data_IF_527860116241
#
_entry.id   IF_527860116241
#
_cell.length_a   1.000
_cell.length_b   1.000
_cell.length_c   1.000
_cell.angle_alpha   90.00
_cell.angle_beta   90.00
_cell.angle_gamma   90.00
#
_symmetry.space_group_name_H-M   'P 1'
#
loop_
_entity.id
_entity.type
_entity.pdbx_description
1 polymer ?
#
# COMPACT_ATOMS: atom_id res chain seq x y z
N UNK A 1 -7.56 -11.96 7.54
CA UNK A 1 -6.34 -12.35 7.51
C UNK A 1 -5.61 -13.07 8.62
N UNK A 2 -4.88 -13.95 8.10
CA UNK A 2 -3.96 -14.32 9.32
C UNK A 2 -3.36 -13.34 10.14
N UNK A 3 -3.32 -13.33 11.49
CA UNK A 3 -2.40 -12.27 12.49
C UNK A 3 -0.82 -12.46 11.81
N UNK A 4 -0.02 -10.87 12.27
CA UNK A 4 1.17 -11.06 12.36
C UNK A 4 1.91 -12.30 13.15
N UNK A 5 1.46 -12.16 14.31
CA UNK A 5 1.67 -13.68 14.95
C UNK A 5 1.51 -14.82 14.45
N UNK A 6 0.69 -15.28 13.82
CA UNK A 6 0.75 -16.37 12.91
C UNK A 6 1.28 -16.24 11.92
N UNK A 7 1.77 -14.96 10.67
CA UNK A 7 3.03 -14.73 10.15
C UNK A 7 4.09 -15.51 10.25
N UNK A 8 4.51 -15.09 11.29
CA UNK A 8 6.12 -15.27 12.26
C UNK A 8 6.02 -17.03 12.35
N UNK A 9 4.85 -17.48 13.43
CA UNK A 9 4.96 -18.96 13.45
C UNK A 9 5.26 -19.59 12.66
N UNK A 10 4.07 -19.43 11.32
CA UNK A 10 3.91 -20.21 10.03
C UNK A 10 5.81 -19.98 9.54
N UNK A 11 6.57 -18.83 9.48
CA UNK A 11 7.76 -19.03 9.00
C UNK A 11 8.58 -19.65 9.73
N UNK A 12 8.87 -19.55 11.69
CA UNK A 12 9.17 -20.32 12.32
C UNK A 12 9.44 -21.85 12.29
N UNK A 13 7.75 -22.60 11.90
CA UNK A 13 7.44 -23.78 11.90
C UNK A 13 8.34 -23.85 10.35
N UNK A 14 8.10 -23.55 9.45
CA UNK A 14 8.31 -23.85 8.15
C UNK A 14 10.31 -23.98 8.10
N UNK A 15 10.94 -23.07 8.50
CA UNK A 15 12.22 -23.22 8.84
C UNK A 15 12.67 -24.13 9.45
N UNK A 16 11.98 -24.52 10.79
CA UNK A 16 11.96 -26.12 11.84
C UNK A 16 12.17 -27.33 10.62
N UNK A 17 11.46 -27.42 9.55
CA UNK A 17 11.32 -27.99 8.26
C UNK A 17 9.62 -28.92 8.92
N UNK A 18 8.59 -28.20 9.42
CA UNK A 18 7.56 -29.04 9.28
C UNK A 18 6.99 -28.17 7.82
N UNK A 19 5.65 -29.33 7.79
CA UNK A 19 4.98 -29.34 6.80
C UNK A 19 4.11 -28.49 6.64
N UNK A 20 3.53 -28.52 5.49
CA UNK A 20 2.18 -27.87 5.16
C UNK A 20 0.92 -27.86 5.90
N UNK A 21 1.09 -29.40 6.10
CA UNK A 21 -0.41 -29.83 7.18
C UNK A 21 -0.10 -29.99 8.43
N UNK A 22 0.73 -29.89 8.85
CA UNK A 22 1.28 -29.77 10.23
C UNK A 22 0.94 -28.18 10.62
N UNK A 23 1.83 -27.49 9.67
CA UNK A 23 1.37 -25.84 10.53
C UNK A 23 0.17 -25.57 10.21
N UNK A 24 -0.07 -26.56 9.38
CA UNK A 24 -2.21 -25.70 9.85
C UNK A 24 -2.81 -25.84 10.16
N UNK A 25 -2.50 -27.62 10.51
CA UNK A 25 -3.72 -27.84 11.80
C UNK A 25 -2.68 -27.46 13.42
N UNK A 26 -1.90 -26.98 13.48
CA UNK A 26 -1.09 -26.18 14.57
C UNK A 26 -1.38 -25.64 14.69
N UNK A 27 -1.43 -24.24 13.90
CA UNK A 27 -2.00 -23.07 13.90
C UNK A 27 -3.40 -22.47 13.38
N UNK A 28 -4.25 -23.57 13.58
CA UNK A 28 -5.89 -23.56 12.81
C UNK A 28 -5.68 -22.90 11.79
N UNK A 29 -4.79 -22.74 10.84
CA UNK A 29 -4.83 -21.52 9.49
C UNK A 29 -5.37 -22.77 8.87
N UNK A 30 -6.09 -22.09 7.54
CA UNK A 30 -6.46 -22.87 6.43
C UNK A 30 -5.43 -22.95 5.44
N UNK A 31 -5.10 -24.01 5.17
CA UNK A 31 -4.36 -25.01 3.98
C UNK A 31 -3.68 -23.95 3.31
N UNK A 32 -4.68 -23.27 2.51
CA UNK A 32 -4.76 -22.17 1.22
C UNK A 32 -3.42 -21.27 2.32
N UNK A 33 -3.63 -20.72 3.19
CA UNK A 33 -2.59 -19.75 4.02
C UNK A 33 -0.88 -19.74 4.27
N UNK A 34 -0.75 -21.03 4.31
CA UNK A 34 0.51 -21.27 4.78
C UNK A 34 1.51 -21.40 3.99
N UNK A 35 0.90 -21.62 2.41
CA UNK A 35 2.07 -21.43 1.08
C UNK A 35 1.86 -19.92 1.25
N UNK A 36 0.87 -19.22 1.30
CA UNK A 36 0.75 -17.61 0.94
C UNK A 36 1.46 -16.97 1.34
N UNK A 37 1.88 -17.08 3.05
CA UNK A 37 2.49 -16.62 3.81
C UNK A 37 4.01 -16.75 3.32
N UNK A 38 4.42 -18.19 3.37
CA UNK A 38 5.66 -18.31 3.27
C UNK A 38 6.10 -17.73 1.44
N UNK A 39 5.48 -18.14 0.66
CA UNK A 39 5.80 -16.71 -0.59
C UNK A 39 5.83 -15.74 -0.60
N UNK A 40 5.53 -15.20 0.22
CA UNK A 40 4.85 -13.39 1.04
C UNK A 40 6.29 -13.42 1.21
N UNK A 41 6.87 -14.05 1.74
CA UNK A 41 8.11 -13.88 2.80
C UNK A 41 9.18 -14.70 2.12
N UNK A 42 8.95 -15.03 1.10
CA UNK A 42 10.38 -15.67 0.21
C UNK A 42 10.47 -14.63 -0.61
N UNK A 43 9.41 -13.42 -1.26
CA UNK A 43 9.69 -12.59 -2.38
C UNK A 43 9.97 -10.91 -1.58
N UNK A 44 9.31 -11.07 -0.74
CA UNK A 44 9.84 -9.38 -0.13
C UNK A 44 10.17 -9.40 1.34
N UNK A 45 11.17 -10.45 1.87
CA UNK A 45 11.57 -10.72 2.82
C UNK A 45 10.88 -10.34 4.17
N UNK A 46 9.93 -9.52 4.31
CA UNK A 46 8.46 -9.35 5.24
C UNK A 46 7.75 -10.22 5.72
N UNK A 47 7.20 -10.23 6.85
CA UNK A 47 6.25 -10.93 7.24
C UNK A 47 4.46 -10.14 7.12
N UNK A 48 4.77 -8.70 7.07
CA UNK A 48 3.76 -8.44 6.85
C UNK A 48 3.27 -8.18 6.13
N UNK A 49 1.92 -7.87 5.97
CA UNK A 49 0.78 -7.70 4.96
C UNK A 49 1.48 -6.83 3.90
N UNK A 50 1.28 -7.03 2.01
CA UNK A 50 1.14 -6.23 1.91
C UNK A 50 0.17 -5.18 2.07
N UNK A 51 0.27 -3.20 1.52
CA UNK A 51 -0.37 -2.15 2.09
C UNK A 51 -1.53 -2.58 0.97
N UNK A 52 -2.43 -2.60 1.54
CA UNK A 52 -3.91 -3.54 0.92
C UNK A 52 -4.53 -1.83 0.50
N UNK A 53 -4.19 -1.36 -0.93
CA UNK A 53 -4.82 -0.51 -1.50
C UNK A 53 -4.05 1.39 -1.49
N UNK A 54 -3.62 1.67 -2.50
CA UNK A 54 -4.03 2.67 -3.25
C UNK A 54 -3.53 3.10 -4.75
N UNK A 55 -4.36 3.63 -6.06
CA UNK A 55 -3.24 3.62 -7.33
C UNK A 55 -2.45 4.44 -6.99
N UNK A 56 -1.02 3.67 -7.74
CA UNK A 56 -0.26 4.79 -7.60
C UNK A 56 -0.63 5.99 -7.90
N UNK A 57 -0.31 7.48 -6.91
CA UNK A 57 -0.45 8.60 -7.40
C UNK A 57 0.54 9.06 -8.29
N UNK A 58 0.15 9.06 -9.50
CA UNK A 58 1.33 9.64 -11.00
C UNK A 58 2.29 10.50 -9.97
N UNK A 59 3.43 10.60 -10.57
CA UNK A 59 4.45 10.95 -10.57
C UNK A 59 4.74 12.62 -10.63
N UNK A 60 3.61 13.35 -11.81
CA UNK A 60 3.08 14.13 -12.28
C UNK A 60 2.26 15.07 -10.86
N UNK A 61 1.45 14.88 -10.55
CA UNK A 61 0.53 15.03 -9.71
C UNK A 61 0.50 16.08 -8.19
N UNK A 62 2.21 15.92 -7.60
CA UNK A 62 2.72 16.16 -7.02
C UNK A 62 2.91 17.79 -7.22
N UNK A 63 3.89 17.62 -7.77
CA UNK A 63 4.62 19.01 -8.88
C UNK A 63 3.59 20.12 -9.69
N UNK A 64 2.20 19.55 -10.25
CA UNK A 64 1.41 20.05 -10.37
C UNK A 64 0.06 20.74 -9.82
N UNK A 65 -0.21 20.04 -8.63
CA UNK A 65 -0.28 20.87 -7.29
C UNK A 65 0.29 21.60 -6.38
N UNK A 66 1.66 21.60 -6.58
CA UNK A 66 2.57 22.46 -5.90
C UNK A 66 2.62 23.83 -6.83
N UNK A 67 2.68 23.53 -7.48
CA UNK A 67 2.56 24.87 -8.88
C UNK A 67 1.38 25.81 -8.68
N UNK A 68 0.18 25.28 -8.40
CA UNK A 68 -1.20 26.09 -8.55
C UNK A 68 -1.51 26.33 -6.86
N UNK A 69 -0.72 25.79 -5.69
CA UNK A 69 -0.92 26.16 -4.53
C UNK A 69 0.07 27.55 -4.45
N UNK A 70 1.48 27.23 -5.25
CA UNK A 70 2.26 28.52 -5.32
C UNK A 70 1.70 29.56 -5.73
N UNK A 71 1.04 29.80 -7.22
CA UNK A 71 0.25 30.72 -8.11
C UNK A 71 -1.00 31.13 -6.83
N UNK A 72 -1.73 30.12 -6.40
CA UNK A 72 -2.19 30.98 -5.63
C UNK A 72 -2.29 31.48 -4.20
N UNK A 73 -1.15 31.48 -3.72
CA UNK A 73 -0.11 32.17 -2.62
C UNK A 73 -0.09 33.70 -3.36
N UNK A 74 0.69 33.95 -4.37
CA UNK A 74 1.01 34.87 -5.03
C UNK A 74 -0.35 35.67 -6.06
N UNK A 75 -1.49 35.29 -5.85
CA UNK A 75 -2.77 35.46 -6.58
C UNK A 75 -3.42 34.73 -5.68
N UNK A 76 -3.81 35.65 -4.13
CA UNK A 76 -5.07 35.15 -3.57
C UNK A 76 -6.98 35.18 -4.16
N UNK A 77 -6.42 36.60 -4.98
CA UNK A 77 -7.88 36.89 -5.56
C UNK A 77 -8.34 35.95 -7.06
N UNK A 78 -7.29 34.94 -7.50
CA UNK A 78 -7.44 33.85 -8.48
C UNK A 78 -8.31 32.73 -7.62
N UNK A 79 -9.23 32.61 -8.78
CA UNK A 79 -9.74 31.02 -8.29
C UNK A 79 -8.89 30.01 -8.49
N UNK A 80 -8.87 28.76 -7.80
CA UNK A 80 -8.37 28.16 -7.47
C UNK A 80 -8.10 26.99 -8.60
N UNK A 81 -10.30 27.03 -9.24
CA UNK A 81 -10.48 26.49 -10.39
C UNK A 81 -9.62 27.13 -11.13
N UNK A 82 -9.74 27.85 -11.79
CA UNK A 82 -9.27 28.53 -13.09
C UNK A 82 -7.60 27.64 -13.08
N UNK A 83 -6.74 28.47 -12.38
CA UNK A 83 -5.36 27.90 -11.76
C UNK A 83 -5.27 26.54 -12.49
N UNK A 84 -6.59 25.78 -11.81
CA UNK A 84 -6.08 24.06 -12.18
C UNK A 84 -6.46 24.08 -13.64
N UNK A 85 -7.14 24.59 -14.44
CA UNK A 85 -7.71 24.88 -15.81
C UNK A 85 -6.35 24.90 -16.71
N UNK A 86 -5.48 25.73 -15.80
CA UNK A 86 -4.65 26.26 -16.93
C UNK A 86 -3.28 25.20 -16.66
N UNK A 87 -3.27 24.27 -16.07
CA UNK A 87 -2.11 23.37 -15.50
C UNK A 87 -3.04 22.10 -15.96
N UNK A 88 -4.04 22.28 -16.84
CA UNK A 88 -4.97 20.80 -17.31
C UNK A 88 -4.71 19.72 -15.99
N UNK A 89 -5.54 20.33 -14.29
CA UNK A 89 -5.46 19.19 -13.88
C UNK A 89 -7.15 19.67 -13.13
N UNK A 90 -7.74 18.50 -12.54
CA UNK A 90 -8.97 18.84 -11.53
C UNK A 90 -8.62 19.86 -10.28
N UNK A 91 -9.86 20.92 -10.30
CA UNK A 91 -10.04 21.30 -8.94
C UNK A 91 -9.44 20.37 -7.86
N UNK A 92 -10.68 19.58 -7.56
CA UNK A 92 -10.44 18.05 -6.67
C UNK A 92 -8.96 17.35 -6.54
N UNK A 93 -8.34 17.66 -7.35
CA UNK A 93 -7.04 17.05 -7.40
C UNK A 93 -5.48 18.33 -6.50
N UNK A 94 -6.39 19.22 -6.57
CA UNK A 94 -5.28 20.65 -5.84
C UNK A 94 -6.55 20.31 -4.08
N UNK A 95 -7.66 20.09 -3.82
CA UNK A 95 -7.85 20.34 -2.17
C UNK A 95 -8.06 19.34 -1.61
N UNK A 96 -7.87 17.94 -2.17
CA UNK A 96 -7.34 16.49 -1.69
C UNK A 96 -6.13 16.39 -1.17
#
# INVERSE_FOLDING_TARGET
MASLEDHTAVVAMQKRGSSVSEISKTLKLHREQVPRVTSSFGETGGIENRPRGRPDQTARAPVLRNVVKSELRRHPERSIGQLAKNHKISRSTIVD
#
